data_IF_415484753575
#
_entry.id   IF_415484753575
#
_cell.length_a   1.000
_cell.length_b   1.000
_cell.length_c   1.000
_cell.angle_alpha   90.00
_cell.angle_beta   90.00
_cell.angle_gamma   90.00
#
_symmetry.space_group_name_H-M   'P 1'
#
loop_
_entity.id
_entity.type
_entity.pdbx_description
1 polymer ?
#
# COMPACT_ATOMS: atom_id res chain seq x y z
N UNK A 1 9.26 -11.03 -16.06
CA UNK A 1 9.04 -10.42 -15.27
C UNK A 1 8.42 -12.04 -14.65
N UNK A 2 8.92 -11.91 -13.23
CA UNK A 2 8.65 -13.15 -12.27
C UNK A 2 7.39 -13.50 -12.32
N UNK A 3 6.82 -14.36 -12.25
CA UNK A 3 5.29 -15.02 -11.51
C UNK A 3 5.73 -15.78 -10.41
N UNK A 4 4.83 -15.97 -9.48
CA UNK A 4 5.33 -16.76 -8.14
C UNK A 4 3.68 -16.91 -7.79
N UNK A 5 3.15 -18.61 -7.76
CA UNK A 5 1.81 -18.75 -6.83
C UNK A 5 2.06 -18.38 -5.58
N UNK A 6 1.02 -17.89 -4.87
CA UNK A 6 1.06 -17.90 -3.95
C UNK A 6 0.81 -19.03 -2.41
N UNK A 7 1.23 -19.29 -2.10
CA UNK A 7 1.32 -20.79 -0.79
C UNK A 7 0.17 -20.64 -0.37
N UNK A 8 -0.89 -19.68 -0.12
CA UNK A 8 -2.10 -20.01 0.59
C UNK A 8 -3.62 -20.59 -0.06
N UNK A 9 -3.12 -19.94 -1.22
CA UNK A 9 -4.32 -20.65 -2.58
C UNK A 9 -3.92 -20.53 -4.21
N UNK A 10 -2.38 -20.05 -4.19
CA UNK A 10 -2.45 -20.70 -5.85
C UNK A 10 -2.81 -19.67 -6.61
N UNK A 11 -2.90 -18.37 -5.91
CA UNK A 11 -2.97 -16.85 -6.50
C UNK A 11 -1.74 -16.72 -7.15
N UNK A 12 -1.92 -16.24 -8.82
CA UNK A 12 -0.32 -15.36 -9.44
C UNK A 12 -0.01 -14.58 -8.83
N UNK A 13 1.38 -14.23 -8.32
CA UNK A 13 1.84 -12.82 -8.11
C UNK A 13 2.78 -12.66 -8.89
N UNK A 14 2.44 -11.19 -9.53
CA UNK A 14 3.31 -10.95 -10.37
C UNK A 14 4.19 -9.47 -9.67
N UNK A 15 5.45 -9.70 -9.77
CA UNK A 15 6.78 -8.23 -9.31
C UNK A 15 7.12 -8.18 -10.45
N UNK A 16 8.54 -7.55 -10.33
CA UNK A 16 9.79 -7.02 -10.79
C UNK A 16 11.02 -6.46 -9.71
N UNK A 17 12.07 -7.05 -10.21
CA UNK A 17 13.24 -6.30 -9.56
C UNK A 17 13.89 -5.52 -10.45
N UNK A 18 14.81 -4.45 -9.57
CA UNK A 18 15.47 -3.22 -10.02
C UNK A 18 16.32 -2.68 -9.13
N UNK A 19 17.72 -2.36 -9.93
CA UNK A 19 18.95 -1.77 -8.86
C UNK A 19 19.47 -2.92 -7.88
N UNK A 20 20.62 -2.79 -7.10
CA UNK A 20 21.50 -3.40 -6.84
C UNK A 20 21.73 -3.17 -5.39
N UNK A 21 22.34 -4.06 -4.18
CA UNK A 21 22.29 -3.28 -2.83
C UNK A 21 21.04 -3.96 -1.65
N UNK A 22 21.35 -3.43 -0.43
CA UNK A 22 20.00 -4.12 0.72
C UNK A 22 18.59 -3.85 -0.11
N UNK A 23 17.40 -5.06 0.21
CA UNK A 23 16.61 -5.53 -0.53
C UNK A 23 15.34 -4.47 0.26
N UNK A 24 14.87 -4.07 -0.71
CA UNK A 24 13.63 -2.91 -0.31
C UNK A 24 12.39 -3.15 -0.95
N UNK A 25 11.03 -3.42 -0.48
CA UNK A 25 9.82 -4.00 -0.88
C UNK A 25 9.08 -2.71 -1.41
N UNK A 26 8.15 -2.34 -2.38
CA UNK A 26 7.55 -1.25 -2.57
C UNK A 26 6.06 -2.26 -2.77
N UNK A 27 5.00 -1.57 -1.82
CA UNK A 27 3.56 -2.20 -1.84
C UNK A 27 2.52 -1.67 -2.32
N UNK A 28 2.19 -1.21 -2.91
CA UNK A 28 1.10 -0.07 -3.86
C UNK A 28 0.21 -0.24 -2.60
N UNK A 29 -0.99 1.09 -2.68
CA UNK A 29 -2.26 1.26 -1.86
C UNK A 29 -3.51 0.53 -3.42
N UNK A 30 -4.89 0.40 -2.30
CA UNK A 30 -5.60 -0.39 -2.73
C UNK A 30 -5.80 0.61 -4.49
N UNK A 31 -6.48 -0.37 -5.61
CA UNK A 31 -6.98 -0.27 -7.11
C UNK A 31 -5.47 0.82 -7.57
N UNK A 32 -4.75 0.45 -7.23
CA UNK A 32 -3.37 0.80 -7.68
C UNK A 32 -3.02 -0.24 -8.28
N UNK A 33 -1.01 -0.31 -8.99
CA UNK A 33 -0.36 -1.28 -9.09
C UNK A 33 1.27 -1.30 -8.40
N UNK A 34 1.91 -1.43 -9.01
CA UNK A 34 3.28 -1.39 -9.04
C UNK A 34 3.74 -0.72 -9.97
N UNK A 35 3.05 -0.10 -10.91
CA UNK A 35 3.25 0.78 -12.11
C UNK A 35 3.27 2.65 -11.55
N UNK A 36 2.60 2.57 -10.13
CA UNK A 36 2.78 3.90 -9.74
C UNK A 36 4.38 4.31 -8.96
N UNK A 37 5.19 3.25 -8.63
CA UNK A 37 6.24 3.87 -7.97
C UNK A 37 7.69 4.56 -9.05
N UNK A 38 7.13 3.67 -10.62
CA UNK A 38 7.51 4.03 -11.51
C UNK A 38 7.01 5.34 -12.20
N UNK A 39 6.00 5.46 -11.75
CA UNK A 39 5.15 6.65 -13.15
C UNK A 39 5.64 8.24 -11.81
N UNK A 40 5.39 8.12 -10.88
CA UNK A 40 5.53 9.00 -10.02
C UNK A 40 6.59 9.44 -9.21
N UNK A 41 8.04 8.69 -10.10
CA UNK A 41 9.52 9.21 -10.07
C UNK A 41 9.74 8.66 -8.55
N UNK A 42 9.57 7.65 -7.70
CA UNK A 42 10.08 6.58 -6.97
C UNK A 42 11.32 5.85 -7.21
N UNK A 43 11.05 4.87 -8.34
CA UNK A 43 11.54 3.43 -8.39
C UNK A 43 12.96 4.47 -8.95
N UNK A 44 13.22 5.34 -9.64
CA UNK A 44 15.16 5.54 -9.88
C UNK A 44 15.86 6.14 -8.80
N UNK A 45 15.26 7.13 -7.71
CA UNK A 45 16.02 6.86 -7.02
C UNK A 45 15.99 6.18 -5.54
N UNK A 46 15.63 5.25 -5.54
CA UNK A 46 15.41 3.91 -4.85
C UNK A 46 16.37 3.06 -5.63
N UNK A 47 16.44 2.77 -6.67
CA UNK A 47 16.75 1.66 -7.28
C UNK A 47 18.44 1.82 -7.29
N UNK A 48 18.58 3.46 -7.13
CA UNK A 48 20.21 3.81 -7.11
C UNK A 48 21.04 3.46 -6.07
N UNK A 49 20.50 2.97 -5.01
CA UNK A 49 20.93 2.10 -3.76
C UNK A 49 20.75 0.94 -3.07
N UNK A 50 19.02 0.41 -3.80
CA UNK A 50 18.61 -0.76 -3.69
C UNK A 50 18.12 -1.74 -4.45
N UNK A 51 18.50 -3.11 -3.92
CA UNK A 51 17.50 -3.99 -4.91
C UNK A 51 15.98 -3.93 -4.57
N UNK A 52 15.27 -3.09 -5.47
CA UNK A 52 13.90 -2.56 -5.06
C UNK A 52 13.05 -3.35 -5.83
N UNK A 53 12.30 -4.42 -5.15
CA UNK A 53 11.19 -5.41 -5.50
C UNK A 53 9.86 -4.40 -5.42
N UNK A 54 9.14 -4.83 -6.78
CA UNK A 54 7.84 -3.95 -6.63
C UNK A 54 6.47 -5.02 -6.90
N UNK A 55 5.92 -4.97 -6.10
CA UNK A 55 5.17 -6.38 -6.64
C UNK A 55 3.41 -5.72 -6.83
N UNK A 56 2.68 -6.11 -7.51
CA UNK A 56 1.55 -6.19 -7.64
C UNK A 56 0.50 -6.89 -6.80
N UNK A 57 -0.29 -6.25 -5.77
CA UNK A 57 -0.81 -6.79 -4.90
C UNK A 57 -2.01 -8.11 -5.60
N UNK A 58 -2.12 -9.60 -5.06
CA UNK A 58 -3.19 -9.36 -5.07
C UNK A 58 -4.94 -8.66 -5.78
N UNK A 59 -5.60 -9.44 -6.15
CA UNK A 59 -6.73 -8.35 -6.81
C UNK A 59 -6.11 -7.25 -7.96
N UNK A 60 -4.55 -6.96 -7.80
CA UNK A 60 -4.15 -5.47 -8.75
C UNK A 60 -3.23 -6.13 -9.83
N UNK A 61 -3.32 -5.17 -10.71
CA UNK A 61 -2.17 -5.12 -11.58
C UNK A 61 -2.29 -6.54 -12.41
N UNK A 62 -1.22 -7.10 -12.47
CA UNK A 62 -0.98 -8.54 -13.36
C UNK A 62 -0.90 -9.66 -12.70
N UNK A 63 -1.08 -9.56 -10.95
CA UNK A 63 -1.67 -10.77 -10.09
C UNK A 63 -2.74 -10.99 -10.29
N UNK A 64 -3.10 -12.48 -9.88
CA UNK A 64 -4.06 -12.90 -10.05
C UNK A 64 -5.82 -12.16 -8.80
N UNK A 65 -6.68 -12.30 -9.65
CA UNK A 65 -7.90 -11.29 -9.01
C UNK A 65 -8.77 -12.64 -8.23
N UNK A 66 -8.96 -12.87 -7.09
CA UNK A 66 -9.79 -13.58 -6.56
C UNK A 66 -10.92 -12.96 -5.83
N UNK A 67 -12.45 -13.03 -5.93
CA UNK A 67 -13.37 -12.87 -5.85
C UNK A 67 -13.92 -13.02 -4.40
N UNK A 68 -13.36 -13.61 -3.60
CA UNK A 68 -13.96 -13.87 -2.11
C UNK A 68 -12.62 -12.48 -1.37
N UNK A 69 -13.91 -12.34 -0.52
CA UNK A 69 -13.60 -11.29 0.57
C UNK A 69 -12.06 -12.38 1.39
N UNK A 70 -12.19 -13.31 1.68
CA UNK A 70 -10.92 -14.19 2.69
C UNK A 70 -9.96 -14.46 2.02
N UNK A 71 -10.05 -14.01 0.41
CA UNK A 71 -8.48 -13.94 -0.22
C UNK A 71 -8.01 -12.57 0.20
N UNK A 72 -8.54 -12.10 0.58
CA UNK A 72 -7.68 -10.29 1.27
C UNK A 72 -7.47 -10.04 2.63
N UNK A 73 -7.55 -10.90 3.32
CA UNK A 73 -6.92 -11.01 4.78
C UNK A 73 -5.56 -10.14 4.75
N UNK A 74 -5.27 -9.58 5.95
CA UNK A 74 -3.34 -9.52 5.90
C UNK A 74 -2.78 -10.14 6.35
N UNK A 75 -3.23 -11.23 6.74
CA UNK A 75 -1.92 -12.29 6.96
C UNK A 75 -1.98 -12.74 5.55
N UNK A 76 -2.96 -12.74 4.47
CA UNK A 76 -2.77 -13.39 2.98
C UNK A 76 -1.87 -12.82 2.81
N UNK A 77 -2.17 -11.64 2.86
CA UNK A 77 -1.28 -10.05 1.76
C UNK A 77 0.39 -10.54 2.72
N UNK A 78 0.73 -10.85 3.96
CA UNK A 78 1.90 -11.08 4.65
C UNK A 78 2.08 -12.42 3.85
N UNK A 79 1.73 -13.23 3.65
CA UNK A 79 2.09 -14.61 3.15
C UNK A 79 2.50 -14.53 2.09
N UNK A 80 1.84 -13.56 0.95
CA UNK A 80 2.53 -13.47 -0.44
C UNK A 80 3.91 -12.63 -0.14
N UNK A 81 3.78 -11.62 0.35
CA UNK A 81 5.20 -10.80 0.54
C UNK A 81 6.09 -11.70 0.71
N UNK A 82 5.95 -12.16 2.03
CA UNK A 82 6.97 -13.56 2.53
C UNK A 82 7.91 -14.62 1.35
N UNK A 83 6.68 -15.04 0.52
CA UNK A 83 6.90 -15.99 -0.76
C UNK A 83 7.79 -15.15 -1.52
N UNK A 84 7.39 -13.84 -2.07
CA UNK A 84 8.63 -12.96 -2.65
C UNK A 84 9.85 -13.60 -2.59
N UNK A 85 9.75 -12.73 -0.61
CA UNK A 85 11.10 -12.84 -0.40
C UNK A 85 11.76 -13.77 -0.27
N UNK A 86 11.23 -15.03 -0.15
CA UNK A 86 11.97 -16.43 -0.21
C UNK A 86 11.80 -16.88 -1.36
N UNK A 87 11.00 -16.73 -3.10
CA UNK A 87 11.58 -16.89 -3.89
C UNK A 87 13.23 -16.24 -4.31
N UNK A 88 13.23 -14.96 -4.32
CA UNK A 88 14.31 -14.81 -4.10
C UNK A 88 15.39 -14.71 -3.48
N UNK A 89 15.50 -15.54 -2.70
CA UNK A 89 16.31 -15.56 -1.47
C UNK A 89 16.62 -14.95 -0.16
N UNK A 90 16.08 -13.52 -0.06
CA UNK A 90 16.14 -12.35 0.43
C UNK A 90 15.18 -12.88 1.88
N UNK A 91 15.82 -13.00 3.45
CA UNK A 91 16.34 -13.18 4.54
C UNK A 91 15.63 -12.45 4.89
N UNK A 92 15.66 -10.73 4.83
CA UNK A 92 15.55 -9.97 5.43
C UNK A 92 15.18 -8.53 4.49
N UNK A 93 14.17 -7.76 4.69
CA UNK A 93 14.15 -6.41 3.49
C UNK A 93 13.48 -4.90 4.49
N UNK A 94 14.07 -4.46 3.62
CA UNK A 94 12.79 -2.92 3.82
C UNK A 94 11.79 -3.24 3.34
N UNK A 95 10.82 -2.53 3.77
CA UNK A 95 9.28 -1.98 3.32
C UNK A 95 8.64 -0.84 3.22
N UNK A 96 8.25 -0.32 2.20
CA UNK A 96 7.62 1.03 1.72
C UNK A 96 6.18 0.53 1.47
N UNK A 97 5.88 1.00 1.91
CA UNK A 97 4.27 0.85 2.01
C UNK A 97 3.13 1.72 1.94
N UNK A 98 1.78 2.12 0.79
CA UNK A 98 1.40 3.36 0.75
C UNK A 98 -0.32 2.59 0.86
N UNK A 99 -0.99 3.38 1.86
CA UNK A 99 -2.25 3.09 2.16
C UNK A 99 -2.90 1.47 2.67
N UNK A 100 -2.88 0.47 1.64
CA UNK A 100 -2.95 -0.77 2.09
C UNK A 100 -1.96 -1.25 2.56
N UNK A 101 -0.59 -1.12 1.64
CA UNK A 101 0.58 -1.90 1.18
C UNK A 101 0.86 -0.99 2.87
N UNK A 102 1.09 -0.39 3.23
CA UNK A 102 1.65 0.26 4.30
C UNK A 102 1.14 -0.55 5.72
N UNK A 103 -0.42 -0.78 5.56
CA UNK A 103 -0.77 -1.59 6.65
C UNK A 103 -0.09 -3.11 6.44
N UNK A 104 -0.15 -3.40 5.06
CA UNK A 104 0.52 -4.85 4.91
C UNK A 104 2.07 -4.88 5.17
N UNK A 105 2.97 -3.77 4.98
CA UNK A 105 4.05 -3.58 5.92
C UNK A 105 4.09 -3.74 7.24
N UNK A 106 2.96 -2.74 8.13
CA UNK A 106 3.18 -2.84 9.05
C UNK A 106 2.66 -4.32 9.74
N UNK A 107 1.57 -5.09 9.76
CA UNK A 107 1.55 -6.05 9.94
C UNK A 107 2.78 -7.29 9.90
N UNK A 108 3.45 -7.38 8.51
CA UNK A 108 4.93 -7.81 8.41
C UNK A 108 5.78 -7.65 9.46
N UNK A 109 5.93 -6.49 9.83
CA UNK A 109 6.90 -5.75 10.32
C UNK A 109 6.46 -6.18 11.75
N UNK A 110 5.16 -6.43 12.59
CA UNK A 110 4.65 -6.87 13.48
C UNK A 110 4.38 -8.75 13.84
N UNK A 111 4.73 -9.06 12.90
CA UNK A 111 4.28 -10.91 12.37
C UNK A 111 5.38 -11.37 12.67
N UNK A 112 6.60 -10.76 11.74
CA UNK A 112 7.51 -11.47 11.38
C UNK A 112 8.90 -9.98 11.70
N UNK A 113 9.09 -9.55 12.62
CA UNK A 113 10.14 -8.50 12.59
C UNK A 113 11.74 -9.17 12.36
N UNK A 114 12.04 -10.30 12.44
CA UNK A 114 13.34 -10.66 11.82
C UNK A 114 13.03 -10.70 10.64
N UNK A 115 11.69 -10.95 9.41
CA UNK A 115 11.89 -10.32 7.80
C UNK A 115 11.76 -9.11 7.69
N UNK A 116 11.69 -7.70 8.75
CA UNK A 116 11.85 -6.76 8.01
C UNK A 116 12.89 -5.82 8.72
N UNK A 117 13.54 -5.03 7.87
CA UNK A 117 14.97 -4.59 8.77
C UNK A 117 14.16 -2.89 8.49
N UNK A 118 13.40 -2.13 8.07
CA UNK A 118 12.67 -0.73 8.40
C UNK A 118 11.50 -1.06 8.07
N UNK A 119 10.43 0.18 8.62
CA UNK A 119 9.31 0.10 7.86
C UNK A 119 9.07 1.30 7.47
N UNK A 120 8.72 2.10 6.26
CA UNK A 120 8.09 3.12 5.97
C UNK A 120 6.85 2.70 5.48
N UNK A 121 5.72 3.83 6.05
CA UNK A 121 4.36 3.50 6.08
C UNK A 121 4.00 5.39 5.81
N UNK A 122 3.36 5.58 4.21
CA UNK A 122 2.90 6.20 3.70
C UNK A 122 1.46 6.32 3.62
N UNK A 123 0.84 7.44 4.53
CA UNK A 123 -0.62 7.66 4.38
C UNK A 123 -1.24 6.19 4.74
N UNK A 124 -0.51 5.26 5.99
CA UNK A 124 -0.97 4.45 6.62
C UNK A 124 -1.52 4.59 7.87
N UNK A 125 -1.82 3.36 8.11
CA UNK A 125 -2.76 3.38 9.43
C UNK A 125 -2.70 1.86 10.35
N UNK A 126 -2.78 2.12 11.92
CA UNK A 126 -2.85 1.02 12.26
C UNK A 126 -4.40 0.85 12.66
N UNK A 127 -5.32 1.95 12.78
CA UNK A 127 -6.64 2.29 13.72
C UNK A 127 -7.74 1.00 12.92
N UNK A 128 -8.95 0.38 13.49
CA UNK A 128 -9.71 0.00 12.92
C UNK A 128 -10.61 0.74 11.39
N UNK A 129 -10.39 0.11 10.48
CA UNK A 129 -11.04 -0.01 9.42
C UNK A 129 -12.45 -0.07 8.53
N UNK A 130 -13.13 -0.36 9.74
CA UNK A 130 -14.84 -0.34 9.52
C UNK A 130 -15.28 0.99 9.12
N UNK A 131 -16.06 1.16 7.84
CA UNK A 131 -16.16 2.47 7.44
C UNK A 131 -15.22 3.37 7.12
N UNK A 132 -13.91 3.10 6.91
CA UNK A 132 -12.82 4.02 6.78
C UNK A 132 -12.31 3.60 5.31
N UNK A 133 -12.92 2.46 4.38
CA UNK A 133 -12.82 3.06 3.07
C UNK A 133 -13.64 3.99 2.60
N UNK A 134 -14.69 3.97 2.78
CA UNK A 134 -16.18 4.84 2.27
C UNK A 134 -15.43 6.48 2.70
N UNK A 135 -14.74 6.83 4.09
CA UNK A 135 -14.06 7.99 3.98
C UNK A 135 -13.42 8.31 3.46
N UNK A 136 -12.08 7.51 2.57
CA UNK A 136 -10.63 8.10 2.01
C UNK A 136 -11.36 7.56 0.48
N UNK A 137 -12.12 6.85 0.16
CA UNK A 137 -13.31 6.46 -1.26
C UNK A 137 -14.12 8.10 -1.41
N UNK A 138 -15.43 7.39 -1.19
CA UNK A 138 -16.52 8.26 -0.83
C UNK A 138 -17.93 6.99 -0.26
N UNK A 139 -18.94 7.71 -0.07
CA UNK A 139 -19.62 6.87 0.77
C UNK A 139 -20.39 5.87 -0.19
N UNK A 140 -20.27 4.49 -0.01
CA UNK A 140 -21.18 3.82 -0.36
C UNK A 140 -20.02 3.08 -1.76
N UNK A 141 -19.00 2.78 -1.59
CA UNK A 141 -18.16 2.54 -2.75
C UNK A 141 -18.06 1.24 -2.76
N UNK A 142 -18.13 0.14 -1.66
CA UNK A 142 -18.31 -1.23 -2.07
C UNK A 142 -19.12 -1.53 -2.76
N UNK A 143 -20.66 -0.87 -2.79
CA UNK A 143 -22.11 -1.16 -3.42
C UNK A 143 -21.57 -0.85 -4.85
N UNK A 144 -21.13 0.48 -4.79
CA UNK A 144 -20.83 1.16 -6.22
C UNK A 144 -20.05 0.14 -7.46
N UNK A 145 -18.97 -0.11 -6.51
CA UNK A 145 -18.31 -0.86 -7.04
C UNK A 145 -18.40 -2.47 -7.81
N UNK A 146 -19.61 -2.65 -6.95
CA UNK A 146 -20.71 -4.81 -6.80
C UNK A 146 -21.55 -4.21 -7.73
N UNK A 147 -22.17 -3.15 -8.04
CA UNK A 147 -23.50 -2.41 -9.23
C UNK A 147 -23.07 -1.92 -10.33
N UNK A 148 -21.76 -1.44 -10.30
CA UNK A 148 -21.39 -0.32 -11.54
C UNK A 148 -19.75 -0.41 -11.60
N UNK A 149 -19.04 -1.43 -11.32
CA UNK A 149 -17.72 -1.99 -11.79
C UNK A 149 -16.70 -0.43 -11.27
N UNK A 150 -15.90 -0.53 -12.72
CA UNK A 150 -14.93 0.73 -11.85
C UNK A 150 -15.29 1.95 -12.79
N UNK A 151 -16.54 1.45 -13.32
CA UNK A 151 -16.98 3.08 -13.98
C UNK A 151 -17.59 4.30 -12.53
N UNK A 152 -18.28 3.74 -12.05
CA UNK A 152 -19.02 3.54 -10.71
C UNK A 152 -17.94 4.35 -9.84
N UNK A 153 -17.02 3.58 -9.62
CA UNK A 153 -15.53 4.21 -8.69
C UNK A 153 -15.18 5.88 -9.30
N UNK A 154 -14.88 5.05 -10.54
CA UNK A 154 -14.10 6.50 -11.09
C UNK A 154 -15.16 7.53 -10.81
N UNK A 155 -16.53 7.41 -11.38
CA UNK A 155 -17.62 8.60 -11.22
C UNK A 155 -17.76 9.19 -9.88
N UNK A 156 -17.61 8.28 -8.91
CA UNK A 156 -17.60 8.52 -7.37
C UNK A 156 -16.22 9.16 -7.14
N UNK A 157 -15.10 8.58 -7.28
CA UNK A 157 -13.95 9.76 -7.34
C UNK A 157 -13.87 10.90 -8.04
N UNK A 158 -14.98 11.43 -9.11
CA UNK A 158 -14.70 12.62 -9.86
C UNK A 158 -14.05 12.80 -11.11
N UNK A 159 -13.89 11.04 -11.13
CA UNK A 159 -12.93 11.17 -12.79
C UNK A 159 -14.11 10.49 -13.65
N UNK A 160 -15.43 11.56 -13.70
CA UNK A 160 -16.06 10.76 -14.78
C UNK A 160 -15.55 10.80 -16.14
N UNK A 161 -16.16 10.28 -17.36
CA UNK A 161 -15.99 10.19 -18.69
C UNK A 161 -15.34 11.82 -19.23
N UNK A 162 -15.80 12.88 -18.65
CA UNK A 162 -15.90 14.16 -19.55
C UNK A 162 -14.81 14.80 -18.54
N UNK A 163 -13.84 14.23 -18.06
CA UNK A 163 -12.61 14.85 -17.12
C UNK A 163 -11.98 15.57 -18.36
N UNK A 164 -11.19 16.60 -17.85
CA UNK A 164 -10.40 17.32 -19.83
C UNK A 164 -8.99 17.33 -18.69
N UNK A 165 -8.63 17.02 -17.24
CA UNK A 165 -7.22 17.30 -17.20
C UNK A 165 -6.36 16.28 -17.43
N UNK A 166 -5.31 15.97 -18.17
CA UNK A 166 -4.58 14.62 -18.55
C UNK A 166 -4.17 13.67 -17.40
N UNK A 167 -3.78 13.94 -16.32
CA UNK A 167 -3.31 13.61 -15.07
C UNK A 167 -4.65 12.60 -14.75
N UNK A 168 -5.73 13.29 -14.23
CA UNK A 168 -6.93 12.40 -13.93
C UNK A 168 -7.55 11.55 -15.19
N UNK A 169 -7.72 12.30 -16.68
CA UNK A 169 -7.89 10.88 -17.56
C UNK A 169 -6.51 9.48 -17.09
N UNK A 170 -5.51 9.88 -17.12
CA UNK A 170 -4.79 8.65 -16.87
C UNK A 170 -4.85 8.19 -15.71
N UNK A 171 -5.46 8.68 -14.25
CA UNK A 171 -5.71 8.13 -13.34
C UNK A 171 -7.43 7.06 -13.55
N UNK A 172 -8.01 7.31 -14.55
CA UNK A 172 -9.28 7.05 -14.81
C UNK A 172 -9.20 5.83 -15.41
N UNK A 173 -8.11 6.08 -16.61
CA UNK A 173 -7.15 4.58 -17.12
C UNK A 173 -7.10 3.71 -16.56
N UNK A 174 -6.27 4.19 -16.01
CA UNK A 174 -5.81 3.23 -14.80
C UNK A 174 -6.52 2.32 -13.76
N UNK A 175 -7.46 3.04 -12.89
CA UNK A 175 -8.65 2.11 -12.47
C UNK A 175 -9.84 1.64 -13.30
N UNK A 176 -9.78 1.86 -14.36
CA UNK A 176 -10.83 0.77 -15.52
C UNK A 176 -10.35 -0.13 -15.92
N UNK A 177 -9.32 -0.36 -15.74
CA UNK A 177 -8.11 -1.60 -15.90
C UNK A 177 -8.35 -2.88 -14.68
N UNK A 178 -8.72 -2.42 -13.27
CA UNK A 178 -8.81 -3.05 -12.59
C UNK A 178 -10.14 -4.08 -12.57
N UNK A 179 -9.87 -5.65 -11.89
CA UNK A 179 -11.35 -6.24 -11.61
C UNK A 179 -12.38 -5.62 -10.69
N UNK A 180 -13.62 -5.52 -11.25
CA UNK A 180 -14.11 -4.63 -9.88
C UNK A 180 -14.68 -5.79 -8.79
N UNK A 181 -15.26 -6.88 -9.28
CA UNK A 181 -15.52 -7.91 -8.21
C UNK A 181 -14.20 -8.28 -6.98
N UNK A 182 -12.84 -8.21 -7.71
CA UNK A 182 -11.55 -8.23 -7.17
C UNK A 182 -11.73 -6.92 -6.25
N UNK A 183 -11.96 -6.20 -6.86
CA UNK A 183 -11.75 -4.90 -5.77
C UNK A 183 -13.11 -4.61 -4.92
N UNK A 184 -13.75 -4.85 -5.30
CA UNK A 184 -15.40 -5.07 -4.04
C UNK A 184 -14.86 -6.13 -2.98
N UNK A 185 -14.55 -7.27 -3.40
CA UNK A 185 -13.86 -8.06 -2.75
C UNK A 185 -12.39 -7.92 -1.88
N UNK A 186 -12.18 -7.17 -2.11
CA UNK A 186 -10.85 -6.52 -1.68
C UNK A 186 -11.04 -5.01 -0.79
N UNK A 187 -11.94 -4.34 -0.97
CA UNK A 187 -12.23 -3.26 -0.01
C UNK A 187 -13.71 -4.06 1.01
N UNK A 188 -14.26 -5.06 1.01
CA UNK A 188 -15.13 -5.37 2.20
C UNK A 188 -14.20 -6.24 3.01
N UNK A 189 -13.13 -6.96 2.49
CA UNK A 189 -12.12 -7.31 3.61
C UNK A 189 -11.30 -6.12 4.10
N UNK A 190 -10.79 -5.20 3.73
CA UNK A 190 -10.19 -3.69 4.29
C UNK A 190 -11.47 -3.11 5.02
N UNK A 191 -12.32 -2.73 4.72
CA UNK A 191 -13.65 -2.84 5.78
C UNK A 191 -13.11 -3.36 7.22
N UNK A 192 -13.56 -4.69 7.08
CA UNK A 192 -13.67 -5.64 8.47
C UNK A 192 -12.10 -5.78 9.12
N UNK A 193 -11.20 -5.15 8.17
CA UNK A 193 -10.01 -5.02 9.10
C UNK A 193 -10.31 -4.74 10.72
N UNK A 194 -9.27 -5.14 11.80
CA UNK A 194 -9.56 -4.59 12.57
C UNK A 194 -8.29 -3.51 13.22
N UNK A 195 -7.92 -3.07 14.03
CA UNK A 195 -7.25 -2.02 14.78
C UNK A 195 -5.85 -2.63 15.47
N UNK A 196 -4.68 -2.37 14.85
CA UNK A 196 -3.47 -2.98 15.61
C UNK A 196 -3.76 -2.48 17.47
N UNK A 197 -3.44 -3.35 18.37
CA UNK A 197 -3.55 -3.09 19.47
C UNK A 197 -2.83 -2.14 19.90
N UNK A 198 -2.75 -1.53 20.80
CA UNK A 198 -1.44 -0.35 20.93
C UNK A 198 -0.73 -0.81 21.79
N UNK A 199 -0.76 -1.32 22.27
CA UNK A 199 0.45 -2.81 23.22
C UNK A 199 1.46 -3.16 22.25
N UNK A 200 0.64 -3.95 20.85
CA UNK A 200 1.27 -4.19 19.76
C UNK A 200 2.62 -3.41 19.09
N UNK A 201 1.61 -2.17 18.84
CA UNK A 201 2.95 -1.20 18.32
C UNK A 201 3.83 -0.56 19.13
N UNK A 202 3.47 -0.72 20.66
CA UNK A 202 4.50 -0.64 21.77
C UNK A 202 5.38 -1.16 21.64
N UNK A 203 5.46 -2.74 21.37
CA UNK A 203 6.23 -3.85 21.32
C UNK A 203 7.19 -3.96 19.98
N UNK A 204 6.93 -3.40 19.10
CA UNK A 204 7.27 -3.35 17.81
C UNK A 204 9.04 -2.55 17.54
N UNK A 205 9.74 -3.77 17.51
CA UNK A 205 11.19 -2.87 17.32
C UNK A 205 11.88 -2.77 16.59
N UNK A 206 10.99 -2.51 15.27
CA UNK A 206 11.18 -2.39 13.99
C UNK A 206 11.28 -0.49 13.76
N UNK A 207 12.46 -0.25 13.28
CA UNK A 207 12.48 1.41 13.56
C UNK A 207 11.54 1.79 12.06
N UNK A 208 10.99 2.43 12.00
CA UNK A 208 9.54 2.89 11.47
C UNK A 208 9.51 4.55 10.96
N UNK A 209 9.78 4.94 9.85
CA UNK A 209 8.91 6.26 9.54
C UNK A 209 7.56 6.00 8.66
N UNK A 210 6.58 7.00 9.68
CA UNK A 210 5.42 7.39 9.35
C UNK A 210 5.47 8.85 8.64
N UNK A 211 4.46 9.02 7.40
CA UNK A 211 4.32 10.02 6.65
C UNK A 211 3.21 9.94 6.09
N UNK A 212 2.37 11.26 6.83
CA UNK A 212 0.94 11.59 5.94
C UNK A 212 0.92 12.80 5.51
N UNK A 213 -0.08 13.48 4.74
CA UNK A 213 -0.41 14.60 4.43
C UNK A 213 -1.35 15.23 5.93
N UNK A 214 -0.98 16.55 5.72
CA UNK A 214 -1.64 17.41 6.75
C UNK A 214 -3.17 17.45 6.41
N UNK A 215 -3.70 16.98 5.64
CA UNK A 215 -4.80 16.82 5.17
C UNK A 215 -5.84 15.82 4.59
N UNK A 216 -5.04 14.57 5.21
CA UNK A 216 -5.18 13.56 4.67
C UNK A 216 -5.85 12.79 6.37
N UNK A 217 -7.34 13.25 6.36
CA UNK A 217 -7.94 13.18 7.81
C UNK A 217 -8.88 11.08 7.56
N UNK A 218 -8.86 10.76 8.62
CA UNK A 218 -8.22 10.65 9.57
C UNK A 218 -6.95 9.47 9.54
N UNK A 219 -6.30 9.66 8.40
CA UNK A 219 -4.37 8.91 8.16
C UNK A 219 -3.37 9.75 8.90
N UNK A 220 -3.57 10.99 9.02
CA UNK A 220 -2.85 11.80 9.50
C UNK A 220 -2.52 11.81 11.01
N UNK A 221 -3.96 11.96 11.64
CA UNK A 221 -3.58 11.21 13.30
C UNK A 221 -3.23 10.13 13.71
N UNK A 222 -3.77 9.32 12.96
CA UNK A 222 -3.58 7.47 12.90
C UNK A 222 -2.04 6.98 12.81
N UNK A 223 -1.37 7.97 11.59
CA UNK A 223 -0.12 7.31 11.51
C UNK A 223 0.53 8.04 12.68
N UNK A 224 0.42 9.11 13.10
CA UNK A 224 1.11 10.03 14.15
C UNK A 224 1.03 9.38 15.37
N UNK A 225 -0.02 8.73 15.97
CA UNK A 225 -0.41 7.97 16.93
C UNK A 225 0.34 6.62 16.90
N UNK A 226 0.41 6.48 15.79
CA UNK A 226 1.19 4.85 15.69
C UNK A 226 2.45 5.42 15.97
N UNK A 227 3.20 6.27 15.31
CA UNK A 227 4.94 6.35 15.18
C UNK A 227 5.03 6.67 17.07
N UNK A 228 3.60 7.90 17.47
CA UNK A 228 4.13 7.87 19.31
C UNK A 228 4.38 6.63 20.06
N UNK A 229 3.68 5.59 19.74
CA UNK A 229 3.56 4.30 20.28
C UNK A 229 4.64 3.66 19.95
N UNK A 230 5.47 3.40 18.90
CA UNK A 230 6.55 2.95 18.58
C UNK A 230 7.56 2.91 18.92
N UNK A 231 8.38 2.31 19.51
CA UNK A 231 10.09 2.53 20.56
C UNK A 231 10.81 3.50 19.37
N UNK A 232 10.97 2.58 18.60
CA UNK A 232 11.56 3.48 17.06
C UNK A 232 11.02 4.28 15.86
N UNK A 233 10.57 5.32 16.25
CA UNK A 233 9.38 5.42 15.19
C UNK A 233 9.74 7.08 14.54
N UNK A 234 9.64 7.45 13.76
CA UNK A 234 9.49 9.10 13.58
C UNK A 234 8.07 9.37 12.87
N UNK A 235 7.38 10.60 13.15
CA UNK A 235 6.00 10.33 12.37
C UNK A 235 6.61 12.44 11.44
N UNK A 236 6.56 12.28 9.88
CA UNK A 236 6.60 13.39 9.51
C UNK A 236 5.25 13.95 8.55
N UNK A 237 5.00 14.90 8.74
CA UNK A 237 3.68 15.79 8.47
C UNK A 237 3.60 16.06 7.09
N UNK A 238 3.22 16.29 5.69
CA UNK A 238 3.15 16.80 4.74
C UNK A 238 2.56 18.02 4.41
N UNK A 239 2.43 19.39 4.27
CA UNK A 239 1.87 20.06 4.40
C UNK A 239 0.90 20.20 3.26
N UNK A 240 -0.47 20.43 3.53
CA UNK A 240 -1.28 20.73 2.48
C UNK A 240 -1.72 19.18 1.37
N UNK A 241 -1.08 18.15 1.78
CA UNK A 241 -1.68 17.27 1.16
C UNK A 241 -2.62 16.28 1.77
N UNK A 242 -3.78 15.43 0.80
CA UNK A 242 -4.90 14.52 1.27
C UNK A 242 -3.99 13.37 0.97
N UNK A 243 -4.40 12.20 1.09
CA UNK A 243 -4.12 11.04 1.06
C UNK A 243 -3.80 10.72 -0.52
N UNK A 244 -4.21 11.41 -1.73
CA UNK A 244 -3.86 10.96 -2.92
C UNK A 244 -2.46 11.78 -2.88
N UNK A 245 -2.19 13.12 -2.88
CA UNK A 245 -1.02 13.69 -2.67
C UNK A 245 -0.04 13.04 -1.98
N UNK A 246 -0.64 12.75 -0.78
CA UNK A 246 0.68 12.11 0.15
C UNK A 246 1.91 11.25 -0.78
N UNK A 247 1.52 10.86 -1.77
CA UNK A 247 2.76 10.50 -2.50
C UNK A 247 3.19 11.12 -4.07
N UNK A 248 2.59 12.22 -4.22
CA UNK A 248 2.82 13.31 -5.28
C UNK A 248 2.82 14.63 -4.94
N UNK A 249 3.95 15.10 -5.29
CA UNK A 249 5.17 14.96 -6.30
C UNK A 249 6.10 14.21 -5.14
N UNK A 250 7.03 13.18 -5.48
CA UNK A 250 7.84 12.17 -5.07
C UNK A 250 8.87 12.67 -4.03
N UNK A 251 9.14 13.96 -4.49
CA UNK A 251 11.02 14.61 -3.75
C UNK A 251 10.74 14.81 -2.44
N UNK A 252 9.75 15.00 -2.11
CA UNK A 252 9.35 16.08 -0.30
C UNK A 252 9.31 14.25 0.55
N UNK A 253 9.12 13.62 -0.04
CA UNK A 253 8.96 12.56 0.61
C UNK A 253 10.22 11.52 0.31
N UNK A 254 10.99 11.72 -0.63
CA UNK A 254 11.90 11.07 -0.69
C UNK A 254 13.68 11.21 0.12
N UNK A 255 13.37 12.60 0.18
CA UNK A 255 13.86 13.72 1.04
C UNK A 255 14.04 12.85 2.86
N UNK A 256 12.77 12.46 2.82
CA UNK A 256 12.66 11.59 4.19
C UNK A 256 13.25 10.19 3.90
N UNK A 257 12.86 9.68 3.13
CA UNK A 257 12.43 8.41 2.89
C UNK A 257 14.31 7.55 2.86
N UNK A 258 15.01 7.92 1.52
CA UNK A 258 15.99 7.78 1.66
C UNK A 258 17.14 8.25 2.54
N UNK A 259 17.11 8.96 3.47
CA UNK A 259 18.13 8.73 4.76
C UNK A 259 17.87 8.19 5.39
N UNK A 260 16.13 7.57 5.61
CA UNK A 260 15.82 6.71 6.36
C UNK A 260 16.19 5.24 6.81
N UNK A 261 16.20 4.77 4.83
CA UNK A 261 16.67 3.42 4.50
C UNK A 261 18.21 3.63 4.46
N UNK A 262 18.94 4.53 4.70
CA UNK A 262 20.58 3.50 5.06
C UNK A 262 20.92 3.57 6.08
#
# INVERSE_FOLDING_TARGET
>A
MPVLPSPVDGTSLRYDISGDGPALVLLHGSVLSRAIWRGLGYLAPLAAEHTVIRMDLRGHGLSGTPHDPAAYTQEVFIEDLLAVLDAEGIGRAALLGYSLGARIALGAALAHPGRVTRLVSLGGSAAEQQGAVDKVFFPGVIDAVREGGMEAFCAGQGLGPDVQDRRAQATRTAFLTADPLAIAALLTATDATRAVPDEELAACTVPALWVAGSEDHPRHEESRHAAELMPDAEFVSLPGRDHGATLSPAGPVLERVLPFLR
#
